data_IF_379860133270
#
_entry.id   IF_379860133270
#
_cell.length_a   1.000
_cell.length_b   1.000
_cell.length_c   1.000
_cell.angle_alpha   90.00
_cell.angle_beta   90.00
_cell.angle_gamma   90.00
#
_symmetry.space_group_name_H-M   'P 1'
#
loop_
_entity.id
_entity.type
_entity.pdbx_description
1 polymer ?
#
# COMPACT_ATOMS: atom_id res chain seq x y z
N UNK A 1 -5.06 -17.12 -15.88
CA UNK A 1 -4.43 -15.65 -15.49
C UNK A 1 -5.44 -14.48 -14.90
N UNK A 2 -5.09 -14.49 -13.68
CA UNK A 2 -5.97 -13.41 -13.63
C UNK A 2 -5.12 -12.38 -12.75
N UNK A 3 -5.43 -11.37 -13.54
CA UNK A 3 -4.22 -9.88 -12.90
C UNK A 3 -5.63 -8.76 -11.14
N UNK A 4 -4.94 -8.60 -10.44
CA UNK A 4 -5.79 -7.60 -9.86
C UNK A 4 -5.17 -6.43 -9.60
N UNK A 5 -5.57 -5.39 -9.41
CA UNK A 5 -5.37 -4.25 -9.00
C UNK A 5 -4.28 -4.07 -7.62
N UNK A 6 -3.43 -3.34 -7.72
CA UNK A 6 -2.73 -2.77 -6.20
C UNK A 6 -2.33 -1.50 -6.26
N UNK A 7 -2.38 -0.80 -5.31
CA UNK A 7 -1.92 0.35 -5.31
C UNK A 7 -0.31 0.68 -4.55
N UNK A 8 0.69 0.53 -5.51
CA UNK A 8 2.20 0.58 -4.93
C UNK A 8 2.81 2.08 -4.59
N UNK A 9 3.66 2.22 -3.72
CA UNK A 9 4.14 3.29 -3.84
C UNK A 9 5.76 3.25 -4.01
N UNK A 10 5.75 4.04 -5.38
CA UNK A 10 7.13 3.83 -5.98
C UNK A 10 7.64 4.97 -5.30
N UNK A 11 9.39 4.58 -5.07
CA UNK A 11 10.00 5.55 -4.22
C UNK A 11 11.07 5.51 -6.02
N UNK A 12 11.05 6.74 -6.33
CA UNK A 12 11.86 7.15 -7.33
C UNK A 12 13.16 8.02 -6.64
N UNK A 13 14.09 7.67 -6.40
CA UNK A 13 15.87 7.77 -5.97
C UNK A 13 15.88 9.37 -6.93
N UNK A 14 14.94 9.58 -8.14
CA UNK A 14 15.14 10.72 -8.88
C UNK A 14 14.25 11.54 -8.19
N UNK A 15 12.93 11.47 -7.93
CA UNK A 15 12.12 12.88 -7.74
C UNK A 15 11.36 12.89 -6.21
N UNK A 16 12.33 12.70 -5.13
CA UNK A 16 11.94 12.83 -3.66
C UNK A 16 11.16 12.32 -3.21
N UNK A 17 9.74 12.33 -4.29
CA UNK A 17 8.60 11.82 -4.42
C UNK A 17 7.96 10.48 -3.98
N UNK A 18 7.44 10.34 -3.39
CA UNK A 18 6.73 9.03 -3.12
C UNK A 18 5.34 9.54 -4.23
N UNK A 19 5.69 8.48 -5.27
CA UNK A 19 4.38 8.44 -6.23
C UNK A 19 3.32 7.25 -5.77
N UNK A 20 1.90 7.13 -5.48
CA UNK A 20 1.24 5.99 -5.59
C UNK A 20 0.37 5.69 -6.70
N UNK A 21 1.14 4.67 -7.36
CA UNK A 21 0.92 4.08 -8.46
C UNK A 21 0.17 2.94 -8.88
N UNK A 22 -0.76 3.04 -9.45
CA UNK A 22 -1.94 1.39 -9.77
C UNK A 22 -0.92 0.36 -10.99
N UNK A 23 -1.02 -0.61 -10.05
CA UNK A 23 -0.46 -1.55 -10.79
C UNK A 23 -1.45 -3.06 -10.82
N UNK A 24 -1.47 -3.78 -12.11
CA UNK A 24 -1.76 -5.18 -11.86
C UNK A 24 -0.51 -6.39 -11.79
N UNK A 25 -0.83 -6.86 -10.88
CA UNK A 25 -0.27 -7.93 -10.29
C UNK A 25 -1.32 -9.32 -10.62
N UNK A 26 -0.59 -10.66 -10.93
CA UNK A 26 -1.27 -11.76 -10.79
C UNK A 26 -1.27 -12.30 -10.03
N UNK A 27 -2.02 -12.88 -8.95
CA UNK A 27 -2.40 -13.16 -7.41
C UNK A 27 -1.34 -14.33 -7.28
N UNK A 28 -0.77 -15.45 -8.37
CA UNK A 28 -0.47 -16.84 -8.17
C UNK A 28 1.03 -16.65 -8.11
N UNK A 29 1.75 -15.30 -8.73
CA UNK A 29 3.21 -14.82 -8.23
C UNK A 29 3.65 -14.50 -7.06
N UNK A 30 2.14 -13.94 -6.04
CA UNK A 30 2.65 -13.40 -4.51
C UNK A 30 2.47 -14.52 -3.55
N UNK A 31 4.13 -14.35 -3.13
CA UNK A 31 4.79 -15.64 -2.39
C UNK A 31 3.94 -14.93 -1.15
N UNK A 32 4.09 -13.74 -0.16
CA UNK A 32 3.85 -13.45 1.38
C UNK A 32 3.09 -11.94 1.07
N UNK A 33 1.98 -11.67 1.31
CA UNK A 33 1.66 -10.24 1.91
C UNK A 33 1.87 -9.61 3.79
N UNK A 34 2.80 -9.06 3.93
CA UNK A 34 3.15 -8.51 5.36
C UNK A 34 2.30 -6.95 5.31
N UNK A 35 1.56 -6.67 6.63
CA UNK A 35 1.29 -5.70 7.15
C UNK A 35 2.76 -4.63 7.29
N UNK A 36 2.72 -3.49 7.27
CA UNK A 36 3.95 -2.41 7.75
C UNK A 36 3.38 -1.14 7.84
N UNK A 37 3.88 -0.31 9.15
CA UNK A 37 3.67 0.60 9.11
C UNK A 37 5.16 1.65 8.23
N UNK A 38 4.91 3.01 7.74
CA UNK A 38 5.82 3.48 7.27
C UNK A 38 5.37 4.99 7.08
N UNK A 39 6.73 5.41 7.47
CA UNK A 39 6.81 7.06 7.72
C UNK A 39 7.03 7.84 6.62
N UNK A 40 5.63 8.79 6.05
CA UNK A 40 5.74 9.71 4.77
C UNK A 40 6.85 10.35 4.76
N UNK A 41 7.68 11.00 3.90
CA UNK A 41 8.12 12.45 3.92
C UNK A 41 7.52 13.37 5.14
N UNK A 42 6.37 13.51 4.91
CA UNK A 42 6.10 15.02 5.68
C UNK A 42 5.68 14.31 6.98
N UNK A 43 6.76 12.80 7.80
CA UNK A 43 6.56 12.65 9.19
C UNK A 43 5.27 11.98 9.69
N UNK A 44 4.07 11.67 9.04
CA UNK A 44 2.78 11.01 8.84
C UNK A 44 3.21 9.27 8.99
N UNK A 45 2.36 8.83 9.69
CA UNK A 45 2.83 7.18 9.94
C UNK A 45 1.59 6.74 9.37
N UNK A 46 1.81 6.16 8.17
CA UNK A 46 0.83 5.52 7.13
C UNK A 46 0.76 3.75 7.03
N UNK A 47 -0.19 3.45 7.14
CA UNK A 47 -0.30 1.71 7.40
C UNK A 47 0.00 1.34 5.75
N UNK A 48 0.32 -0.29 5.35
CA UNK A 48 0.85 -0.49 3.97
C UNK A 48 1.04 -2.16 4.20
N UNK A 49 1.55 -2.91 3.36
CA UNK A 49 2.02 -3.79 3.29
C UNK A 49 3.22 -4.22 2.37
N UNK A 50 3.83 -5.27 2.79
CA UNK A 50 4.84 -5.87 1.94
C UNK A 50 4.42 -6.66 1.05
N UNK A 51 4.46 -6.61 -0.27
CA UNK A 51 4.30 -7.40 -1.23
C UNK A 51 5.67 -8.13 -2.07
N UNK A 52 5.76 -9.16 -1.78
CA UNK A 52 6.81 -10.46 -2.29
C UNK A 52 6.19 -11.25 -3.36
N UNK A 53 6.77 -11.46 -4.51
CA UNK A 53 6.74 -12.09 -5.82
C UNK A 53 7.61 -13.45 -5.39
N UNK A 54 7.15 -14.36 -6.05
CA UNK A 54 8.02 -14.95 -6.66
C UNK A 54 9.15 -15.24 -7.31
N UNK A 55 9.69 -14.17 -8.12
CA UNK A 55 10.21 -13.80 -9.38
C UNK A 55 11.37 -12.71 -8.26
N UNK A 56 11.14 -12.83 -6.59
CA UNK A 56 12.13 -12.23 -5.71
C UNK A 56 11.74 -10.82 -5.61
N UNK A 57 11.08 -10.15 -6.59
CA UNK A 57 10.46 -8.57 -6.38
C UNK A 57 9.93 -8.23 -5.51
N UNK A 58 10.14 -7.25 -4.26
CA UNK A 58 8.94 -6.15 -3.39
C UNK A 58 8.69 -5.36 -4.10
N UNK A 59 7.44 -5.01 -3.18
CA UNK A 59 6.62 -3.94 -3.48
C UNK A 59 6.00 -3.43 -2.12
N UNK A 60 6.15 -2.03 -1.84
CA UNK A 60 5.77 -1.37 -0.47
C UNK A 60 4.04 -0.80 -1.20
N UNK A 61 2.50 -1.79 -0.77
CA UNK A 61 1.46 -1.52 -1.35
C UNK A 61 0.68 -0.79 -0.01
N UNK A 62 -0.07 0.79 -0.62
CA UNK A 62 -1.06 1.02 0.38
C UNK A 62 -2.35 0.03 0.75
N UNK A 63 -2.78 -0.20 -0.63
CA UNK A 63 -3.88 -0.78 -0.83
C UNK A 63 -4.13 -2.23 -1.32
N UNK A 64 -4.28 -3.36 -0.73
CA UNK A 64 -4.36 -4.88 -1.16
C UNK A 64 -5.53 -5.20 -1.81
N UNK A 65 -6.26 -6.16 -2.63
CA UNK A 65 -7.94 -6.09 -2.91
C UNK A 65 -8.76 -7.04 -1.72
N UNK A 66 -9.79 -7.28 -2.07
CA UNK A 66 -10.14 -7.43 -0.78
C UNK A 66 -10.08 -8.80 -0.48
N UNK A 67 -9.90 -9.56 -1.72
CA UNK A 67 -9.52 -10.76 -1.55
C UNK A 67 -8.41 -11.34 -0.79
N UNK A 68 -7.82 -10.25 -0.85
CA UNK A 68 -6.51 -11.11 0.19
C UNK A 68 -6.47 -10.32 1.55
N UNK A 69 -7.57 -9.20 1.83
CA UNK A 69 -7.80 -9.01 3.24
C UNK A 69 -8.52 -9.57 4.10
N UNK A 70 -9.38 -10.49 3.46
CA UNK A 70 -10.12 -12.00 3.70
C UNK A 70 -9.39 -12.75 4.67
N UNK A 71 -8.16 -13.36 3.20
CA UNK A 71 -6.94 -14.62 4.14
C UNK A 71 -6.07 -13.79 5.24
N UNK A 72 -6.03 -12.62 5.33
CA UNK A 72 -5.18 -11.97 6.36
C UNK A 72 -5.46 -12.12 7.37
N UNK A 73 -7.02 -12.39 7.71
CA UNK A 73 -7.39 -12.72 9.08
C UNK A 73 -6.81 -12.10 10.31
N UNK A 74 -5.87 -10.97 10.18
CA UNK A 74 -5.67 -10.35 11.34
C UNK A 74 -6.67 -8.89 11.10
N UNK A 75 -7.27 -8.39 12.43
CA UNK A 75 -7.45 -7.32 12.89
C UNK A 75 -6.86 -5.89 11.97
N UNK A 76 -6.16 -5.85 11.08
CA UNK A 76 -5.26 -4.82 11.26
C UNK A 76 -6.40 -3.18 10.97
N UNK A 77 -5.87 -2.30 11.98
CA UNK A 77 -6.73 -0.97 11.70
C UNK A 77 -6.98 -0.59 10.48
N UNK A 78 -8.24 0.01 9.96
CA UNK A 78 -8.55 0.51 8.34
C UNK A 78 -7.51 1.68 8.21
N UNK A 79 -7.02 1.49 7.34
CA UNK A 79 -5.82 2.51 6.83
C UNK A 79 -6.52 3.57 6.69
N UNK A 80 -5.93 4.51 7.62
CA UNK A 80 -6.46 6.11 7.88
C UNK A 80 -6.31 6.75 6.94
N UNK A 81 -7.01 6.91 5.76
CA UNK A 81 -6.86 8.01 4.81
C UNK A 81 -6.59 9.04 5.38
N UNK A 82 -5.45 10.08 5.37
CA UNK A 82 -6.25 11.13 5.67
C UNK A 82 -6.74 12.15 4.17
N UNK A 83 -7.81 12.20 3.34
CA UNK A 83 -8.11 13.03 2.77
C UNK A 83 -7.69 14.04 2.74
N UNK A 84 -7.60 14.85 1.46
CA UNK A 84 -7.10 16.43 1.44
C UNK A 84 -7.93 17.34 2.13
N UNK A 85 -9.12 16.94 2.26
CA UNK A 85 -10.61 17.59 2.67
C UNK A 85 -10.56 17.78 4.61
N UNK A 86 -9.90 16.49 4.91
CA UNK A 86 -10.04 16.92 6.64
C UNK A 86 -8.85 18.02 7.14
N UNK A 87 -8.36 18.82 6.19
CA UNK A 87 -7.16 19.90 6.82
C UNK A 87 -7.41 20.82 6.72
N UNK A 88 -8.79 20.78 6.00
CA UNK A 88 -9.96 22.57 6.14
C UNK A 88 -11.00 22.20 7.51
N UNK A 89 -11.28 21.78 7.63
CA UNK A 89 -12.44 21.02 9.02
C UNK A 89 -11.84 21.51 10.24
N UNK A 90 -10.28 21.21 10.68
CA UNK A 90 -9.50 21.72 11.59
C UNK A 90 -8.67 23.24 11.73
N UNK A 91 -9.37 24.02 10.95
CA UNK A 91 -8.87 25.33 11.16
C UNK A 91 -9.80 26.30 10.93
N UNK A 92 -11.12 26.12 11.65
CA UNK A 92 -12.40 26.58 12.01
C UNK A 92 -12.42 26.51 12.94
#
# INVERSE_FOLDING_TARGET
MTFQKFMIMNHSEAHQRSEVVDMLINPDHIVSIKPIRMTTNDQKVVEGYWIRLSNGKKYKAIQVPASFKTALEEDLPAPTFVSETMFEEQLQ
#
